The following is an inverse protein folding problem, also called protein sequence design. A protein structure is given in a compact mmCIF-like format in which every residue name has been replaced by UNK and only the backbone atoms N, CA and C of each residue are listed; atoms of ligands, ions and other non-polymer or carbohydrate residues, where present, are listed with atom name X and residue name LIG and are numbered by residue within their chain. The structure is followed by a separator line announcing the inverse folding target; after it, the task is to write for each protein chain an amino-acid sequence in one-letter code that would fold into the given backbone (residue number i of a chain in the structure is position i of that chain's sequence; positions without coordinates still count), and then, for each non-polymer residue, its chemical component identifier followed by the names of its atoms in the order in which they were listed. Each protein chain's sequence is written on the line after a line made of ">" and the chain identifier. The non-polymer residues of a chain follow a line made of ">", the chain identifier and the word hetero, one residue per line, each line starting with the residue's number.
data_IF_234024238637
#
_entry.id   IF_234024238637
#
_cell.length_a   1.000
_cell.length_b   1.000
_cell.length_c   1.000
_cell.angle_alpha   90.00
_cell.angle_beta   90.00
_cell.angle_gamma   90.00
#
_symmetry.space_group_name_H-M   'P 1'
#
loop_
_entity.id
_entity.type
_entity.pdbx_description
1 polymer ?
#
# COMPACT_ATOMS: atom_id res chain seq x y z
N UNK A 1 -23.08 -12.86 -1.40
CA UNK A 1 -23.68 -13.75 -0.71
C UNK A 1 -23.45 -14.02 0.47
N UNK A 2 -22.21 -14.46 1.18
CA UNK A 2 -21.90 -14.47 2.51
C UNK A 2 -21.50 -12.78 3.08
N UNK A 3 -20.85 -12.09 2.38
CA UNK A 3 -20.31 -10.32 2.76
C UNK A 3 -21.93 -9.96 3.39
N UNK A 4 -22.72 -10.16 2.29
CA UNK A 4 -24.29 -9.32 2.28
C UNK A 4 -24.85 -9.50 3.77
N UNK A 5 -24.95 -11.20 3.44
CA UNK A 5 -25.39 -11.88 5.03
C UNK A 5 -25.02 -11.07 6.16
N UNK A 6 -23.47 -11.10 6.22
CA UNK A 6 -22.61 -10.89 7.61
C UNK A 6 -22.88 -9.05 7.77
N UNK A 7 -23.10 -8.23 6.83
CA UNK A 7 -23.66 -7.00 6.82
C UNK A 7 -24.77 -6.64 7.37
N UNK A 8 -25.97 -7.45 6.54
CA UNK A 8 -27.52 -7.43 7.16
C UNK A 8 -27.96 -8.12 9.07
N UNK A 9 -26.67 -8.74 9.00
CA UNK A 9 -26.70 -9.52 10.54
C UNK A 9 -26.00 -8.88 11.17
N UNK A 10 -25.47 -7.60 11.12
CA UNK A 10 -24.60 -6.98 11.79
C UNK A 10 -23.43 -8.17 12.49
N UNK A 11 -22.42 -9.36 11.58
CA UNK A 11 -21.96 -10.05 12.39
C UNK A 11 -20.60 -9.75 12.53
N UNK A 12 -20.29 -9.82 13.48
CA UNK A 12 -19.26 -9.01 13.71
C UNK A 12 -17.57 -10.55 14.19
N UNK A 13 -16.71 -10.11 14.49
CA UNK A 13 -15.84 -10.87 14.63
C UNK A 13 -15.41 -11.90 15.97
N UNK A 14 -16.22 -11.13 16.65
CA UNK A 14 -16.35 -10.97 18.37
C UNK A 14 -17.03 -12.78 18.07
N UNK A 15 -18.27 -12.81 17.29
CA UNK A 15 -19.47 -13.67 17.05
C UNK A 15 -18.76 -14.78 16.22
N UNK A 16 -17.68 -14.90 15.75
CA UNK A 16 -17.23 -16.05 15.42
C UNK A 16 -16.84 -16.89 16.63
N UNK A 17 -16.76 -16.59 17.57
CA UNK A 17 -16.95 -17.62 18.90
C UNK A 17 -18.21 -18.29 19.43
N UNK A 18 -19.31 -17.41 19.14
CA UNK A 18 -20.58 -17.76 19.52
C UNK A 18 -21.24 -18.67 18.55
N UNK A 19 -21.93 -20.13 19.21
CA UNK A 19 -22.57 -21.25 18.43
C UNK A 19 -23.95 -20.33 18.29
N UNK A 20 -24.69 -19.68 18.61
CA UNK A 20 -25.85 -19.18 18.58
C UNK A 20 -25.46 -18.02 17.28
N UNK A 21 -24.78 -17.25 17.23
CA UNK A 21 -24.66 -16.62 16.33
C UNK A 21 -24.09 -17.19 14.60
N UNK A 22 -23.44 -18.41 14.83
CA UNK A 22 -22.70 -18.93 13.50
C UNK A 22 -24.22 -20.08 13.07
N UNK A 23 -25.44 -20.27 13.76
CA UNK A 23 -26.31 -20.98 13.63
C UNK A 23 -26.95 -20.15 13.42
N UNK A 24 -27.65 -18.91 13.15
CA UNK A 24 -27.55 -17.81 12.71
C UNK A 24 -27.50 -17.62 11.68
N UNK A 25 -26.03 -17.43 11.57
CA UNK A 25 -25.85 -17.28 9.85
C UNK A 25 -25.43 -18.28 8.84
N UNK A 26 -25.92 -19.69 9.64
CA UNK A 26 -25.99 -21.01 8.49
C UNK A 26 -27.09 -20.79 8.01
N UNK A 27 -28.22 -20.32 8.93
CA UNK A 27 -29.90 -20.56 8.68
C UNK A 27 -30.11 -19.24 7.48
N UNK A 28 -29.23 -18.77 7.20
CA UNK A 28 -29.31 -17.37 6.86
C UNK A 28 -28.47 -17.48 5.34
N UNK A 29 -27.69 -18.63 5.53
CA UNK A 29 -27.09 -19.06 4.09
C UNK A 29 -27.75 -20.53 3.69
N UNK A 30 -28.88 -20.67 3.35
CA UNK A 30 -29.45 -22.00 3.18
C UNK A 30 -28.79 -23.33 3.94
N UNK A 31 -28.24 -23.56 5.00
CA UNK A 31 -27.47 -24.35 5.78
C UNK A 31 -26.37 -24.47 5.28
N UNK A 32 -25.50 -23.76 5.86
CA UNK A 32 -23.79 -23.20 5.31
C UNK A 32 -23.65 -24.41 6.43
N UNK A 33 -23.06 -25.30 5.86
CA UNK A 33 -22.17 -26.43 7.37
C UNK A 33 -20.94 -26.52 7.62
N UNK A 34 -20.38 -25.04 7.03
CA UNK A 34 -18.54 -25.05 8.11
C UNK A 34 -18.31 -23.70 7.67
N UNK A 35 -17.60 -23.10 8.55
CA UNK A 35 -16.94 -21.77 8.64
C UNK A 35 -15.10 -22.35 8.39
N UNK A 36 -14.71 -21.66 7.59
CA UNK A 36 -13.41 -21.58 7.75
C UNK A 36 -12.74 -20.13 8.93
N UNK A 37 -11.95 -20.42 9.33
CA UNK A 37 -12.13 -18.90 10.35
C UNK A 37 -10.16 -18.90 10.50
N UNK A 38 -9.98 -17.65 9.92
CA UNK A 38 -8.16 -17.71 9.60
C UNK A 38 -7.71 -16.64 11.06
N UNK A 39 -6.83 -16.97 11.62
CA UNK A 39 -5.97 -16.32 12.13
C UNK A 39 -4.64 -15.80 12.07
N UNK A 40 -3.85 -14.41 11.33
CA UNK A 40 -2.59 -14.44 11.22
C UNK A 40 -2.07 -14.38 13.14
N UNK A 41 -1.22 -15.61 13.57
CA UNK A 41 -1.45 -15.76 14.50
C UNK A 41 0.08 -15.05 15.74
N UNK A 42 1.20 -14.74 14.86
CA UNK A 42 2.09 -14.63 14.76
C UNK A 42 3.02 -13.88 13.82
N UNK A 43 3.72 -12.14 14.23
CA UNK A 43 4.37 -11.63 13.14
C UNK A 43 6.04 -11.91 14.28
N UNK A 44 6.92 -13.09 13.93
CA UNK A 44 8.17 -12.17 14.57
C UNK A 44 9.44 -11.60 13.73
N UNK A 45 9.56 -10.44 13.57
CA UNK A 45 10.30 -10.00 12.07
C UNK A 45 9.47 -10.07 10.79
N UNK A 46 10.25 -11.31 10.19
CA UNK A 46 9.38 -11.06 8.76
C UNK A 46 9.43 -12.68 8.56
N UNK A 47 9.09 -13.29 9.63
CA UNK A 47 7.97 -14.76 9.85
C UNK A 47 6.67 -14.52 10.08
N UNK A 48 5.63 -14.72 9.65
CA UNK A 48 4.08 -14.47 9.18
C UNK A 48 3.65 -15.83 9.46
N UNK A 49 3.21 -16.27 10.27
CA UNK A 49 2.45 -17.39 10.62
C UNK A 49 0.97 -17.13 10.65
N UNK A 50 0.06 -17.95 9.37
CA UNK A 50 -1.32 -18.06 9.30
C UNK A 50 -1.81 -19.33 9.78
N UNK A 51 -2.61 -19.11 10.26
CA UNK A 51 -3.40 -20.65 11.16
C UNK A 51 -4.92 -20.53 10.59
N UNK A 52 -5.05 -21.30 10.08
CA UNK A 52 -6.79 -21.68 9.20
C UNK A 52 -7.24 -22.79 10.06
N UNK A 53 -8.67 -22.79 10.36
CA UNK A 53 -9.41 -24.03 11.00
C UNK A 53 -11.01 -23.92 10.33
N UNK A 54 -11.44 -25.25 10.14
CA UNK A 54 -12.76 -25.33 9.09
C UNK A 54 -13.13 -25.83 10.53
N UNK A 55 -14.49 -25.06 11.11
CA UNK A 55 -15.62 -25.61 12.21
C UNK A 55 -16.93 -26.21 11.48
N UNK A 56 -17.03 -27.21 11.71
CA UNK A 56 -18.63 -27.42 11.93
C UNK A 56 -19.99 -26.55 12.11
N UNK A 57 -20.75 -25.82 11.44
CA UNK A 57 -21.30 -24.69 12.26
C UNK A 57 -22.47 -26.08 13.47
N UNK A 58 -23.15 -26.70 12.63
CA UNK A 58 -24.18 -27.66 13.46
C UNK A 58 -23.69 -27.61 15.13
N UNK A 59 -22.10 -28.65 15.28
CA UNK A 59 -21.42 -29.48 15.89
C UNK A 59 -20.71 -28.33 16.51
N UNK A 60 -20.17 -27.11 15.97
CA UNK A 60 -19.02 -26.54 16.34
C UNK A 60 -17.81 -27.12 16.72
N UNK A 61 -17.82 -28.13 16.00
CA UNK A 61 -16.52 -28.95 16.19
C UNK A 61 -15.61 -28.83 14.87
N UNK A 62 -14.07 -28.98 15.02
CA UNK A 62 -12.64 -28.55 14.15
C UNK A 62 -12.97 -29.67 12.70
N UNK A 63 -13.51 -29.56 12.14
CA UNK A 63 -13.48 -30.50 10.85
C UNK A 63 -12.15 -30.62 10.21
N UNK A 64 -10.98 -29.39 10.26
CA UNK A 64 -9.70 -29.46 10.13
C UNK A 64 -9.26 -28.00 10.61
N UNK A 65 -7.79 -28.22 10.19
CA UNK A 65 -6.57 -27.60 10.03
C UNK A 65 -5.75 -26.90 9.32
N UNK A 66 -5.17 -26.08 8.69
CA UNK A 66 -4.17 -25.84 7.45
C UNK A 66 -3.66 -24.65 8.35
N UNK A 67 -2.41 -24.35 8.41
CA UNK A 67 -1.19 -23.54 8.34
C UNK A 67 -0.15 -23.62 7.71
N UNK A 68 0.06 -22.13 7.77
CA UNK A 68 1.48 -21.68 6.58
C UNK A 68 2.31 -20.53 7.78
N UNK A 69 3.57 -21.12 6.74
CA UNK A 69 4.32 -19.61 7.22
C UNK A 69 5.16 -18.98 5.70
N UNK A 70 4.79 -17.40 6.20
CA UNK A 70 5.69 -16.65 4.82
C UNK A 70 6.62 -15.87 5.59
N UNK A 71 7.43 -15.75 4.84
CA UNK A 71 8.48 -14.86 5.31
C UNK A 71 8.54 -13.35 4.07
N UNK A 72 8.53 -12.04 4.96
CA UNK A 72 8.07 -10.91 4.20
C UNK A 72 9.96 -10.52 3.69
N UNK A 73 9.46 -10.16 2.61
CA UNK A 73 10.56 -9.52 2.16
C UNK A 73 10.59 -7.82 2.57
N UNK A 74 11.20 -6.79 2.29
CA UNK A 74 11.63 -5.29 2.52
C UNK A 74 10.32 -4.43 1.86
N UNK A 75 9.87 -5.12 0.49
CA UNK A 75 8.68 -4.69 -0.06
C UNK A 75 7.51 -4.90 0.77
N UNK A 76 7.04 -6.27 1.24
CA UNK A 76 5.74 -6.67 1.96
C UNK A 76 5.87 -6.29 3.28
N UNK A 77 7.23 -5.93 4.33
CA UNK A 77 7.23 -5.36 5.01
C UNK A 77 6.72 -3.85 5.24
N UNK A 78 7.18 -2.93 4.10
CA UNK A 78 6.85 -1.45 3.52
C UNK A 78 5.25 -1.75 3.29
N UNK A 79 4.20 -2.57 3.29
CA UNK A 79 3.01 -2.37 3.07
C UNK A 79 2.19 -2.35 4.49
N UNK A 80 3.11 -2.82 5.29
CA UNK A 80 2.60 -3.34 6.68
C UNK A 80 1.82 -2.08 7.35
N UNK A 81 1.67 -0.66 6.94
CA UNK A 81 1.01 0.33 7.13
C UNK A 81 2.25 1.25 8.49
N UNK A 82 3.35 0.74 8.42
CA UNK A 82 4.61 1.24 9.23
C UNK A 82 5.13 2.30 8.38
N UNK A 83 5.71 3.39 8.87
CA UNK A 83 6.35 4.59 8.33
C UNK A 83 7.65 4.31 9.30
N UNK A 84 9.28 4.32 8.07
CA UNK A 84 10.49 4.12 8.89
C UNK A 84 11.23 5.00 7.74
N UNK A 85 12.46 5.34 8.13
CA UNK A 85 13.72 5.97 7.12
C UNK A 85 14.74 5.12 7.61
N UNK A 86 15.09 4.47 6.47
CA UNK A 86 16.38 3.50 6.46
C UNK A 86 17.80 4.02 6.28
N UNK A 87 18.24 3.80 7.26
CA UNK A 87 19.47 4.09 7.64
C UNK A 87 20.65 3.45 6.75
N UNK A 88 22.20 4.10 6.55
CA UNK A 88 23.13 2.87 6.06
C UNK A 88 23.20 1.89 7.13
N UNK A 89 23.59 2.26 8.17
CA UNK A 89 24.07 1.18 9.53
C UNK A 89 22.91 0.54 9.67
N UNK A 90 21.46 0.42 9.45
CA UNK A 90 20.34 -0.20 9.37
C UNK A 90 20.58 -1.60 8.31
N UNK A 91 21.62 -1.25 6.83
CA UNK A 91 21.69 -2.37 5.82
C UNK A 91 23.11 -3.42 6.36
N UNK A 92 22.90 -4.84 6.99
CA UNK A 92 24.45 -5.64 7.43
C UNK A 92 25.27 -5.31 6.45
N UNK A 93 26.42 -5.46 6.50
CA UNK A 93 27.74 -5.41 5.83
C UNK A 93 27.64 -7.22 5.14
N UNK A 94 27.69 -6.92 4.04
CA UNK A 94 27.90 -8.33 2.72
C UNK A 94 28.68 -9.42 3.50
N UNK A 95 28.27 -10.58 4.48
CA UNK A 95 28.84 -11.06 5.32
C UNK A 95 28.32 -12.67 4.31
N UNK A 96 29.22 -13.44 4.11
CA UNK A 96 29.19 -14.51 3.54
C UNK A 96 28.05 -15.73 4.84
N UNK A 97 27.23 -16.54 4.41
CA UNK A 97 26.41 -17.06 4.98
C UNK A 97 24.76 -16.13 6.24
N UNK A 98 25.12 -14.80 6.28
CA UNK A 98 24.43 -13.84 7.09
C UNK A 98 22.81 -13.66 5.70
N UNK A 99 21.49 -13.80 6.24
CA UNK A 99 20.53 -13.29 5.43
C UNK A 99 20.24 -12.03 5.42
N UNK A 100 20.87 -10.95 4.58
CA UNK A 100 20.62 -9.35 5.29
C UNK A 100 18.97 -8.64 5.65
N UNK A 101 18.34 -9.43 5.00
CA UNK A 101 16.92 -9.28 5.00
C UNK A 101 16.09 -9.74 6.43
N UNK A 102 16.61 -10.30 7.05
CA UNK A 102 16.68 -11.02 8.22
C UNK A 102 16.72 -9.44 9.31
N UNK A 103 17.88 -9.31 8.99
CA UNK A 103 18.72 -8.25 10.08
C UNK A 103 17.81 -6.81 9.94
N UNK A 104 18.01 -6.20 8.57
CA UNK A 104 17.16 -5.46 8.17
C UNK A 104 16.19 -5.18 8.95
N UNK A 105 15.34 -5.94 8.11
CA UNK A 105 13.35 -6.39 9.04
C UNK A 105 13.26 -6.03 10.14
N UNK A 106 14.20 -6.82 11.17
CA UNK A 106 14.22 -6.42 12.72
C UNK A 106 14.66 -5.03 12.79
N UNK A 107 15.53 -4.75 12.16
CA UNK A 107 15.77 -3.19 12.40
C UNK A 107 14.89 -2.11 11.78
N UNK A 108 14.42 -2.29 10.94
CA UNK A 108 12.72 -1.80 10.38
C UNK A 108 11.37 -1.45 11.37
N UNK A 109 11.63 -2.71 11.61
CA UNK A 109 10.48 -2.85 13.12
C UNK A 109 10.73 -2.36 14.27
N UNK A 110 12.22 -2.11 14.81
CA UNK A 110 12.39 -1.68 16.00
C UNK A 110 12.23 0.11 16.10
N UNK A 111 12.74 0.57 14.62
CA UNK A 111 12.84 1.80 14.15
C UNK A 111 11.17 2.23 14.07
N UNK A 112 10.06 1.19 13.65
CA UNK A 112 9.02 1.55 13.24
C UNK A 112 8.10 1.87 14.89
N UNK A 113 8.71 1.50 15.75
CA UNK A 113 8.34 1.87 17.43
C UNK A 113 8.65 3.05 17.61
N UNK A 114 9.45 4.19 16.66
CA UNK A 114 9.61 5.37 16.87
C UNK A 114 9.00 6.65 16.30
N UNK A 115 8.99 7.27 16.45
CA UNK A 115 8.47 8.59 15.50
C UNK A 115 8.06 8.35 14.37
N UNK A 116 7.21 8.90 13.45
CA UNK A 116 6.98 8.87 12.22
C UNK A 116 8.06 9.72 11.11
N UNK A 117 8.66 9.43 10.41
CA UNK A 117 9.71 10.04 9.76
C UNK A 117 9.62 11.48 9.62
N UNK A 118 7.97 11.55 9.01
CA UNK A 118 7.71 13.24 8.45
C UNK A 118 7.62 14.18 9.82
N UNK A 119 7.73 13.99 10.77
CA UNK A 119 7.68 14.47 12.35
C UNK A 119 9.36 15.25 12.75
N UNK A 120 10.13 15.02 11.77
CA UNK A 120 11.24 15.05 11.41
C UNK A 120 11.63 16.02 10.86
N UNK A 121 11.58 17.47 10.66
CA UNK A 121 12.07 18.89 10.27
C UNK A 121 12.86 18.75 8.87
N UNK A 122 13.96 17.73 9.33
CA UNK A 122 15.10 17.32 8.37
C UNK A 122 15.18 15.95 7.42
N UNK A 123 14.07 15.21 7.48
CA UNK A 123 13.75 14.08 6.99
C UNK A 123 13.79 14.53 5.18
N UNK A 124 14.05 13.89 4.48
CA UNK A 124 14.40 14.34 2.80
C UNK A 124 13.37 14.28 2.17
N UNK A 125 12.45 13.61 2.69
CA UNK A 125 10.80 13.35 2.13
C UNK A 125 9.96 13.96 2.70
N UNK A 126 9.32 14.96 2.18
CA UNK A 126 7.86 15.66 2.62
C UNK A 126 6.66 14.99 1.60
N UNK A 127 6.07 14.14 2.30
CA UNK A 127 4.67 13.88 1.65
C UNK A 127 3.28 14.56 2.75
N UNK A 128 2.56 15.03 1.59
CA UNK A 128 1.59 15.87 2.40
C UNK A 128 0.34 15.95 1.07
N UNK A 129 -0.73 16.36 1.79
CA UNK A 129 -2.06 16.42 1.28
C UNK A 129 -2.08 17.91 1.10
N UNK A 130 -2.74 17.75 -0.17
CA UNK A 130 -3.83 19.57 -0.31
C UNK A 130 -5.23 19.43 -0.62
N UNK A 131 -5.96 20.47 -0.06
CA UNK A 131 -7.46 20.29 -0.40
C UNK A 131 -7.38 21.50 -0.97
N UNK A 132 -8.34 21.77 -2.30
CA UNK A 132 -7.67 23.73 -2.91
C UNK A 132 -6.85 24.19 -2.81
N UNK A 133 -5.69 23.59 -2.87
CA UNK A 133 -4.53 24.45 -3.12
C UNK A 133 -4.43 24.08 -1.64
N UNK A 134 -4.37 24.29 -0.24
CA UNK A 134 -4.14 24.50 0.70
C UNK A 134 -3.54 23.04 1.34
N UNK A 135 -2.62 23.03 1.79
CA UNK A 135 -2.06 21.88 3.01
C UNK A 135 -3.06 21.73 4.08
N UNK A 136 -3.29 20.30 4.03
CA UNK A 136 -4.29 19.55 5.24
C UNK A 136 -2.91 19.40 6.18
N UNK A 137 -3.34 19.97 7.10
CA UNK A 137 -2.68 19.27 8.18
C UNK A 137 -3.08 18.20 9.23
N UNK A 138 -1.81 16.76 9.44
CA UNK A 138 -2.53 16.45 10.06
C UNK A 138 -1.70 16.19 11.78
N UNK A 139 -2.01 14.61 12.16
CA UNK A 139 -2.01 14.83 13.65
C UNK A 139 -1.32 13.78 13.59
N UNK A 140 -0.12 13.57 14.33
CA UNK A 140 1.33 11.85 14.95
C UNK A 140 0.58 11.56 15.99
N UNK A 141 0.09 10.32 15.63
CA UNK A 141 -0.12 9.04 16.56
C UNK A 141 0.77 8.12 17.11
N UNK A 142 2.13 8.32 17.79
CA UNK A 142 3.27 7.18 17.70
C UNK A 142 3.76 7.01 16.14
N UNK A 143 3.76 6.14 15.77
CA UNK A 143 4.14 5.62 13.90
C UNK A 143 3.16 6.20 12.91
N UNK A 144 1.60 6.62 13.32
CA UNK A 144 1.00 6.88 12.26
C UNK A 144 0.65 8.17 12.23
N UNK A 145 0.73 9.24 10.87
CA UNK A 145 0.32 10.28 10.33
C UNK A 145 -1.03 10.25 9.97
N UNK A 146 -2.36 10.95 10.62
CA UNK A 146 -3.87 10.74 10.37
C UNK A 146 -3.82 12.20 9.73
N UNK A 147 -4.42 12.12 8.57
CA UNK A 147 -4.70 13.49 8.06
C UNK A 147 -6.82 13.19 8.11
N UNK A 148 -7.30 14.78 8.58
CA UNK A 148 -8.72 14.36 8.39
C UNK A 148 -8.67 14.65 7.00
N UNK A 149 -10.00 14.16 5.87
CA UNK A 149 -10.52 14.41 5.00
C UNK A 149 -11.99 14.08 5.12
N UNK A 150 -12.98 15.32 4.37
CA UNK A 150 -13.94 15.01 4.33
C UNK A 150 -14.83 14.16 3.37
N UNK A 151 -15.84 13.68 3.44
CA UNK A 151 -16.42 12.81 1.69
C UNK A 151 -16.77 14.01 0.97
N UNK A 152 -15.94 13.63 -0.52
CA UNK A 152 -16.36 14.68 -1.41
C UNK A 152 -15.58 15.84 -1.45
N UNK A 153 -14.38 16.03 -0.88
CA UNK A 153 -12.97 16.45 -0.93
C UNK A 153 -11.89 16.17 -2.02
N UNK A 154 -11.89 16.49 -2.97
CA UNK A 154 -11.16 16.45 -4.08
C UNK A 154 -9.44 16.63 -3.39
N UNK A 155 -8.36 15.77 -3.55
CA UNK A 155 -7.39 15.69 -2.89
C UNK A 155 -6.38 16.29 -3.81
N UNK A 156 -5.10 15.91 -3.69
CA UNK A 156 -3.35 16.00 -4.23
C UNK A 156 -2.95 15.62 -2.94
N UNK A 157 -1.81 14.73 -3.88
CA UNK A 157 -0.83 14.62 -2.69
C UNK A 157 0.63 14.89 -3.30
N UNK A 158 1.15 15.87 -2.43
CA UNK A 158 2.25 16.74 -2.56
C UNK A 158 3.43 15.94 -1.98
N UNK A 159 4.49 15.53 -3.29
CA UNK A 159 5.57 15.45 -2.78
C UNK A 159 6.90 16.40 -2.90
N UNK A 160 7.55 16.51 -1.90
CA UNK A 160 8.66 17.23 -2.13
C UNK A 160 9.92 16.54 -1.64
N UNK A 161 11.29 17.01 -2.64
CA UNK A 161 12.50 16.34 -1.91
C UNK A 161 12.63 17.55 -1.72
N UNK A 162 13.87 17.47 -0.37
CA UNK A 162 14.46 18.14 0.50
C UNK A 162 16.08 18.18 -0.04
N UNK A 163 16.50 16.88 -0.64
CA UNK A 163 17.99 16.55 -1.08
C UNK A 163 18.09 17.08 -2.52
N UNK A 164 19.32 16.99 -2.92
CA UNK A 164 19.30 16.80 -4.87
C UNK A 164 19.68 16.01 -5.54
N UNK A 165 19.43 13.99 -5.03
CA UNK A 165 19.40 13.20 -5.08
C UNK A 165 17.98 12.84 -6.03
N UNK A 166 18.42 11.93 -6.82
CA UNK A 166 17.56 11.31 -7.90
C UNK A 166 16.91 10.34 -7.00
N UNK A 167 15.18 9.96 -6.77
CA UNK A 167 14.52 9.08 -6.18
C UNK A 167 13.65 8.47 -6.88
N UNK A 168 13.30 6.97 -6.88
CA UNK A 168 12.54 6.32 -7.53
C UNK A 168 11.47 6.49 -6.40
N UNK A 169 10.14 6.49 -6.39
CA UNK A 169 8.96 6.84 -5.32
C UNK A 169 8.00 5.31 -5.57
N UNK A 170 7.48 4.60 -5.25
CA UNK A 170 6.26 3.90 -5.56
C UNK A 170 5.21 4.55 -4.43
N UNK A 171 4.14 4.77 -5.03
CA UNK A 171 3.44 5.53 -4.58
C UNK A 171 1.52 4.81 -4.72
N UNK A 172 1.46 3.96 -3.23
CA UNK A 172 -0.17 3.44 -3.44
C UNK A 172 -1.15 4.44 -2.75
N UNK A 173 -2.66 4.23 -3.40
CA UNK A 173 -3.78 4.93 -2.51
C UNK A 173 -4.69 4.12 -2.34
N UNK A 174 -5.10 3.37 -1.20
CA UNK A 174 -5.94 2.77 -0.80
C UNK A 174 -5.12 1.25 -1.14
N UNK A 175 -4.11 0.77 -1.36
CA UNK A 175 -3.30 -0.08 -1.52
C UNK A 175 -3.27 -0.19 -3.15
N UNK A 176 -3.71 0.48 -4.13
CA UNK A 176 -3.75 1.13 -5.49
C UNK A 176 -2.64 1.61 -5.79
N UNK A 177 -2.14 1.05 -7.01
CA UNK A 177 -1.29 1.61 -7.77
C UNK A 177 -1.40 2.78 -8.84
N UNK A 178 -1.15 4.13 -8.33
CA UNK A 178 -1.38 5.32 -9.01
C UNK A 178 -1.19 5.49 -9.96
N UNK A 179 -0.19 4.62 -10.73
CA UNK A 179 0.15 4.80 -12.12
C UNK A 179 -0.65 3.42 -13.11
N UNK A 180 -1.05 3.43 -13.75
CA UNK A 180 -1.59 2.49 -15.07
C UNK A 180 -0.87 1.36 -15.02
N UNK A 181 -1.39 -0.25 -15.18
CA UNK A 181 -0.25 -1.02 -15.89
C UNK A 181 -0.95 -1.63 -17.05
N UNK A 182 0.37 -2.34 -17.80
CA UNK A 182 -0.27 -3.10 -19.16
C UNK A 182 -0.31 -5.15 -18.50
N UNK A 183 -1.90 -4.98 -19.02
CA UNK A 183 -2.09 -6.30 -18.68
C UNK A 183 -2.22 -6.89 -19.99
N UNK A 184 -1.30 -8.40 -19.93
CA UNK A 184 -1.69 -8.91 -21.20
C UNK A 184 -2.53 -10.17 -21.22
N UNK A 185 -3.69 -10.09 -21.72
CA UNK A 185 -4.35 -11.44 -21.29
C UNK A 185 -4.94 -12.07 -22.46
N UNK A 186 -4.84 -12.96 -22.73
CA UNK A 186 -5.22 -13.81 -24.62
C UNK A 186 -4.43 -12.80 -25.36
N UNK A 187 -3.29 -12.51 -25.72
CA UNK A 187 -2.82 -11.78 -26.73
C UNK A 187 -3.10 -10.34 -27.06
N UNK A 188 -4.32 -9.88 -26.32
CA UNK A 188 -5.08 -8.35 -26.34
C UNK A 188 -4.08 -7.81 -24.86
N UNK A 189 -3.48 -6.69 -25.21
CA UNK A 189 -2.50 -5.90 -24.26
C UNK A 189 -3.91 -4.59 -23.56
N UNK A 190 -4.32 -4.37 -22.46
CA UNK A 190 -5.40 -3.74 -22.04
C UNK A 190 -4.74 -3.24 -20.99
N UNK A 191 -5.18 -1.53 -20.55
CA UNK A 191 -4.62 -0.81 -19.66
C UNK A 191 -5.20 -1.01 -18.24
N UNK A 192 -4.73 -1.80 -17.52
CA UNK A 192 -5.61 -1.58 -16.01
C UNK A 192 -5.42 -0.27 -15.47
N UNK A 193 -6.41 0.37 -15.04
CA UNK A 193 -6.31 1.62 -13.81
C UNK A 193 -6.37 1.27 -12.49
N UNK A 194 -5.37 1.78 -11.76
CA UNK A 194 -5.43 1.31 -9.93
C UNK A 194 -5.75 0.03 -9.78
N UNK A 195 -4.52 -0.55 -10.42
CA UNK A 195 -4.38 -1.64 -10.33
C UNK A 195 -4.00 -2.62 -8.71
N UNK A 196 -4.58 -3.42 -8.26
CA UNK A 196 -4.21 -4.22 -6.94
C UNK A 196 -3.03 -4.94 -7.23
N UNK A 197 -1.85 -4.20 -6.73
CA UNK A 197 -0.24 -5.25 -7.08
C UNK A 197 0.48 -5.01 -5.36
N UNK A 198 1.63 -5.65 -5.39
CA UNK A 198 2.34 -5.69 -4.63
C UNK A 198 3.31 -4.46 -4.34
N UNK A 199 3.73 -4.03 -3.48
CA UNK A 199 4.67 -2.65 -3.68
C UNK A 199 5.91 -2.96 -4.67
N UNK A 200 6.36 -4.32 -4.63
CA UNK A 200 7.60 -4.56 -5.63
C UNK A 200 7.34 -4.39 -7.29
N UNK A 201 5.84 -4.66 -7.85
CA UNK A 201 5.43 -4.65 -8.60
C UNK A 201 4.87 -3.41 -9.42
N UNK A 202 4.05 -2.32 -8.07
CA UNK A 202 4.20 -1.01 -8.54
C UNK A 202 4.83 -0.40 -9.30
N UNK A 203 4.91 0.23 -10.59
CA UNK A 203 5.11 1.04 -10.92
C UNK A 203 5.44 2.36 -10.46
N UNK A 204 6.44 3.12 -10.82
CA UNK A 204 7.21 4.29 -9.41
C UNK A 204 7.25 5.64 -10.99
N UNK A 205 7.26 6.82 -9.85
CA UNK A 205 7.69 8.05 -10.45
C UNK A 205 9.02 8.20 -10.20
N UNK A 206 9.79 8.65 -10.74
CA UNK A 206 10.91 9.49 -10.92
C UNK A 206 10.54 10.77 -10.80
N UNK A 207 11.88 10.96 -9.23
CA UNK A 207 11.59 12.13 -8.71
C UNK A 207 13.07 12.42 -8.87
N UNK A 208 13.18 13.54 -9.78
CA UNK A 208 14.40 14.14 -10.66
C UNK A 208 14.11 15.75 -9.86
N UNK A 209 14.94 16.02 -9.21
CA UNK A 209 15.44 17.54 -8.85
C UNK A 209 15.93 18.35 -9.65
N UNK A 210 16.92 17.76 -10.47
CA UNK A 210 17.71 18.40 -11.80
C UNK A 210 16.61 18.99 -12.89
N UNK A 211 15.44 17.93 -12.85
CA UNK A 211 14.12 18.14 -14.15
C UNK A 211 13.69 19.61 -13.92
N UNK A 212 13.41 20.03 -12.73
CA UNK A 212 12.70 20.56 -12.14
C UNK A 212 12.96 22.12 -11.14
N UNK A 213 12.92 23.07 -11.68
CA UNK A 213 13.19 24.45 -11.09
C UNK A 213 13.01 24.48 -9.33
N UNK A 214 11.82 23.69 -8.99
CA UNK A 214 11.16 23.01 -7.76
C UNK A 214 11.14 21.86 -7.56
N UNK A 215 11.67 21.53 -6.61
CA UNK A 215 11.70 20.33 -6.67
C UNK A 215 10.23 19.37 -5.49
N UNK A 216 9.32 19.41 -6.21
CA UNK A 216 7.83 19.34 -5.71
C UNK A 216 7.31 18.73 -7.06
N UNK A 217 6.38 17.55 -6.80
CA UNK A 217 5.36 16.85 -7.80
C UNK A 217 4.42 16.73 -7.24
N UNK A 218 2.91 16.71 -7.88
CA UNK A 218 1.80 17.02 -7.17
C UNK A 218 1.04 15.50 -8.36
N UNK A 219 0.79 14.41 -7.58
CA UNK A 219 -0.03 13.37 -8.02
C UNK A 219 -1.37 13.85 -7.62
N UNK A 220 -1.84 14.00 -8.77
CA UNK A 220 -3.47 14.83 -8.85
C UNK A 220 -4.75 13.53 -8.27
N UNK A 221 -4.29 12.02 -8.83
CA UNK A 221 -5.28 11.00 -8.97
C UNK A 221 -4.83 9.74 -9.61
N UNK A 222 -5.32 8.90 -9.90
CA UNK A 222 -5.20 7.44 -10.87
C UNK A 222 -4.66 8.13 -12.32
N UNK A 223 -3.56 7.57 -12.82
CA UNK A 223 -3.42 7.65 -14.23
C UNK A 223 -3.84 6.92 -14.76
N UNK A 224 -4.96 7.71 -15.85
CA UNK A 224 -5.44 6.64 -17.13
C UNK A 224 -4.80 6.10 -18.07
N UNK A 225 -4.26 7.64 -18.42
CA UNK A 225 -3.45 7.38 -19.54
C UNK A 225 -1.89 8.34 -19.42
N UNK A 226 -0.89 7.48 -20.04
CA UNK A 226 0.16 8.42 -20.04
C UNK A 226 0.75 8.92 -21.44
N UNK A 227 0.78 10.14 -21.92
CA UNK A 227 1.38 10.74 -22.73
C UNK A 227 1.31 11.83 -22.94
N UNK A 228 1.66 12.76 -23.93
CA UNK A 228 1.53 14.66 -23.73
C UNK A 228 0.12 14.90 -23.57
N UNK A 229 -0.96 13.58 -24.18
CA UNK A 229 -2.00 14.18 -23.47
C UNK A 229 -2.91 13.01 -22.25
N UNK A 230 -1.95 13.05 -21.48
CA UNK A 230 -2.19 12.07 -20.29
C UNK A 230 -3.24 12.45 -19.25
N UNK A 231 -3.63 11.12 -19.20
CA UNK A 231 -5.39 11.39 -18.46
C UNK A 231 -4.99 10.84 -16.87
N UNK A 232 -5.94 11.60 -15.78
CA UNK A 232 -6.23 11.09 -14.77
C UNK A 232 -7.59 10.88 -14.04
N UNK A 233 -7.81 9.95 -13.31
CA UNK A 233 -9.02 10.43 -12.02
C UNK A 233 -8.53 11.03 -11.20
N UNK A 234 -9.14 11.61 -10.68
CA UNK A 234 -8.68 12.54 -9.42
C UNK A 234 -8.80 12.03 -8.31
N UNK A 235 -8.27 12.10 -6.78
CA UNK A 235 -8.51 11.31 -5.77
C UNK A 235 -9.96 12.53 -5.22
N UNK A 236 -10.97 11.63 -4.81
CA UNK A 236 -12.17 11.96 -4.12
C UNK A 236 -12.43 11.29 -3.17
N UNK A 237 -12.65 11.74 -2.17
CA UNK A 237 -13.14 11.16 -0.75
C UNK A 237 -14.70 10.86 -0.78
N UNK A 238 -14.71 9.42 -0.90
CA UNK A 238 -16.28 8.63 -0.85
C UNK A 238 -16.43 7.89 -0.33
N UNK A 239 -17.61 7.04 -0.10
CA UNK A 239 -17.90 6.23 1.05
C UNK A 239 -17.17 4.78 0.35
N UNK A 240 -17.35 4.31 1.77
CA UNK A 240 -16.12 2.88 1.64
C UNK A 240 -16.87 2.44 0.45
N UNK A 241 -17.86 1.64 0.26
CA UNK A 241 -18.48 0.84 -0.51
C UNK A 241 -18.43 1.28 -2.27
N UNK A 242 -18.30 2.63 -2.01
CA UNK A 242 -17.88 3.35 -4.02
C UNK A 242 -16.60 3.69 -4.12
N UNK A 243 -15.72 3.18 -3.15
CA UNK A 243 -14.61 3.44 -3.51
C UNK A 243 -13.69 2.52 -4.31
N UNK A 244 -12.72 3.04 -5.31
CA UNK A 244 -12.00 1.66 -6.47
C UNK A 244 -11.83 0.91 -5.49
N UNK A 245 -10.94 0.49 -4.58
CA UNK A 245 -10.76 -0.44 -3.85
C UNK A 245 -11.60 -1.31 -3.26
N UNK A 246 -12.80 -1.02 -2.93
CA UNK A 246 -13.90 -1.84 -2.39
C UNK A 246 -14.31 -2.36 -3.36
N UNK A 247 -14.50 -1.37 -4.71
CA UNK A 247 -15.46 -1.93 -5.88
C UNK A 247 -13.66 -3.38 -6.63
N UNK A 248 -12.65 -3.56 -5.92
CA UNK A 248 -12.23 -4.44 -6.35
C UNK A 248 -12.12 -5.49 -5.50
N UNK A 249 -13.01 -5.24 -3.96
CA UNK A 249 -12.87 -6.07 -2.89
C UNK A 249 -11.37 -6.07 -2.27
N UNK A 250 -10.84 -5.00 -2.48
CA UNK A 250 -9.66 -4.92 -1.32
C UNK A 250 -9.72 -3.42 -0.44
N UNK A 251 -10.40 -4.16 0.37
CA UNK A 251 -10.71 -3.18 2.04
C UNK A 251 -10.07 -2.89 2.83
N UNK A 252 -8.97 -3.44 2.75
CA UNK A 252 -7.72 -3.72 3.95
C UNK A 252 -7.34 -2.60 4.33
N UNK A 253 -7.03 -2.04 2.80
CA UNK A 253 -5.55 -0.16 2.93
C UNK A 253 -6.85 0.88 2.66
N UNK A 254 -7.89 0.81 3.21
CA UNK A 254 -8.69 1.66 2.64
C UNK A 254 -8.02 3.10 3.46
N UNK A 255 -8.39 3.87 3.35
CA UNK A 255 -7.72 5.62 3.99
C UNK A 255 -6.21 5.67 4.00
N UNK A 256 -5.61 4.27 3.32
CA UNK A 256 -3.94 4.31 3.58
C UNK A 256 -3.63 4.82 2.41
N UNK A 257 -2.22 5.78 2.41
CA UNK A 257 -1.86 6.34 0.95
C UNK A 257 -0.22 5.84 1.68
N UNK A 258 0.16 4.86 0.44
CA UNK A 258 1.73 4.45 1.34
C UNK A 258 2.61 5.14 -0.19
N UNK A 259 3.73 5.93 0.92
CA UNK A 259 5.16 6.60 -0.28
C UNK A 259 6.20 5.17 -0.25
N UNK A 260 6.35 4.73 -0.89
CA UNK A 260 8.07 3.98 -0.75
C UNK A 260 9.25 4.91 -1.59
N UNK A 261 10.21 5.08 -1.05
CA UNK A 261 11.20 6.06 -1.85
C UNK A 261 12.38 4.91 -2.06
N UNK A 262 12.99 4.90 -3.28
CA UNK A 262 14.02 4.20 -3.45
C UNK A 262 15.13 4.63 -3.90
N UNK A 263 16.81 4.05 -3.62
CA UNK A 263 17.42 4.36 -4.55
C UNK A 263 17.41 4.18 -5.96
N UNK A 264 18.03 4.83 -6.97
CA UNK A 264 17.66 4.68 -8.21
C UNK A 264 18.62 3.77 -8.51
N UNK A 265 18.14 2.28 -9.28
CA UNK A 265 18.81 1.32 -9.54
C UNK A 265 19.72 1.72 -10.91
N UNK A 266 21.19 1.95 -10.60
CA UNK A 266 21.91 2.13 -12.08
C UNK A 266 22.00 0.26 -12.34
N UNK A 267 20.90 -0.11 -12.79
CA UNK A 267 21.23 -1.72 -13.94
C UNK A 267 22.22 -0.88 -14.96
N UNK A 268 23.46 -0.91 -14.65
CA UNK A 268 24.81 -1.81 -16.11
C UNK A 268 23.81 -3.03 -17.04
N UNK A 269 22.61 -2.31 -17.96
CA UNK A 269 22.36 -3.10 -19.34
C UNK A 269 23.08 -3.11 -20.26
N UNK A 270 23.78 -3.01 -21.40
CA UNK A 270 24.30 -3.34 -22.49
C UNK A 270 23.35 -2.57 -23.06
N UNK A 271 23.46 -2.04 -24.22
CA UNK A 271 22.34 -1.30 -25.46
C UNK A 271 22.08 -2.73 -26.27
N UNK A 272 20.84 -3.00 -27.26
CA UNK A 272 20.34 -3.29 -28.07
C UNK A 272 19.42 -2.05 -28.83
N UNK A 273 19.55 -2.32 -30.20
CA UNK A 273 18.75 -1.21 -30.92
C UNK A 273 17.81 -1.44 -31.59
N UNK A 274 16.55 -0.98 -31.79
CA UNK A 274 15.46 -1.24 -32.41
C UNK A 274 15.41 -0.27 -33.83
N UNK A 275 14.72 -0.57 -34.98
CA UNK A 275 14.99 0.03 -36.09
C UNK A 275 13.28 0.85 -36.55
N UNK A 276 13.10 1.25 -35.74
CA UNK A 276 12.21 2.63 -35.55
C UNK A 276 11.63 3.40 -34.56
N UNK A 277 11.57 5.00 -34.72
CA UNK A 277 11.09 6.09 -33.99
C UNK A 277 9.77 6.08 -34.32
N UNK A 278 8.98 6.58 -32.62
CA UNK A 278 7.87 7.66 -32.98
C UNK A 278 8.43 8.74 -31.96
N UNK A 279 7.48 9.87 -31.93
CA UNK A 279 7.85 11.28 -31.13
C UNK A 279 6.47 11.63 -30.28
N UNK A 280 6.61 11.45 -29.16
CA UNK A 280 6.14 12.48 -28.52
C UNK A 280 6.27 12.56 -26.62
N UNK A 281 6.43 13.43 -25.46
CA UNK A 281 7.02 13.83 -24.83
C UNK A 281 6.04 13.29 -22.83
N UNK A 282 6.34 11.84 -23.04
CA UNK A 282 6.00 11.49 -21.24
C UNK A 282 7.27 10.81 -21.73
N UNK A 283 8.04 11.33 -20.44
CA UNK A 283 9.65 10.89 -19.60
C UNK A 283 8.98 9.33 -18.71
N UNK A 284 8.29 8.64 -19.96
CA UNK A 284 7.78 7.05 -19.32
C UNK A 284 9.28 6.72 -19.10
N UNK A 285 10.13 6.58 -18.42
CA UNK A 285 11.83 5.81 -18.56
C UNK A 285 11.42 4.37 -17.96
N UNK A 286 10.93 3.67 -18.93
CA UNK A 286 10.91 2.21 -18.44
C UNK A 286 11.81 1.31 -17.94
N UNK A 287 12.97 2.07 -17.43
CA UNK A 287 14.22 0.97 -17.52
C UNK A 287 14.82 1.42 -16.13
N UNK A 288 14.15 2.48 -15.53
CA UNK A 288 14.60 2.76 -14.00
C UNK A 288 14.27 1.29 -12.99
N UNK A 289 15.11 0.69 -12.62
CA UNK A 289 14.28 -0.12 -11.28
C UNK A 289 14.40 0.32 -9.92
N UNK A 290 13.83 0.00 -8.98
CA UNK A 290 14.00 0.57 -7.43
C UNK A 290 15.24 -0.37 -7.28
N UNK A 291 15.92 0.53 -6.59
CA UNK A 291 17.13 0.27 -5.84
C UNK A 291 16.85 -0.36 -4.59
N UNK A 292 17.51 0.23 -3.31
CA UNK A 292 17.24 0.08 -2.11
C UNK A 292 15.90 0.75 -1.57
N UNK A 293 15.40 0.50 -0.85
CA UNK A 293 15.00 1.45 -0.04
C UNK A 293 15.13 1.84 1.06
N UNK A 294 15.28 3.33 0.55
CA UNK A 294 15.43 4.79 1.44
C UNK A 294 14.61 4.79 2.65
N UNK A 295 13.19 4.84 2.42
CA UNK A 295 11.80 5.11 3.68
C UNK A 295 10.90 4.58 3.10
N UNK A 296 10.14 4.42 4.00
CA UNK A 296 8.14 4.66 3.50
C UNK A 296 7.90 5.27 4.35
N UNK A 297 6.82 6.32 4.06
CA UNK A 297 5.80 6.95 4.56
C UNK A 297 4.33 6.49 4.52
N UNK A 298 4.11 6.29 5.70
CA UNK A 298 2.30 5.86 5.17
C UNK A 298 1.28 7.12 5.78
N UNK A 299 0.44 7.42 5.02
CA UNK A 299 -0.61 9.00 5.63
C UNK A 299 -1.98 7.75 6.00
N UNK A 300 -2.56 8.15 6.93
CA UNK A 300 -3.76 7.60 6.93
C UNK A 300 -5.04 8.80 6.98
N UNK A 301 -6.06 8.69 6.16
CA UNK A 301 -6.98 9.90 6.06
C UNK A 301 -8.16 9.05 6.58
N UNK A 302 -8.85 9.76 7.02
CA UNK A 302 -9.72 9.23 7.72
C UNK A 302 -11.05 10.22 7.82
N UNK A 303 -12.18 10.50 8.36
CA UNK A 303 -13.24 11.04 8.56
C UNK A 303 -13.00 11.87 9.30
N UNK A 304 -13.04 13.53 9.67
CA UNK A 304 -13.02 14.38 10.83
C UNK A 304 -13.59 13.65 12.20
N UNK A 305 -14.83 13.57 11.95
CA UNK A 305 -15.21 12.85 13.59
C UNK A 305 -14.96 11.46 14.08
N UNK A 306 -13.71 10.86 13.43
CA UNK A 306 -13.02 9.61 13.49
C UNK A 306 -12.11 10.38 14.53
N UNK A 307 -11.85 11.02 13.85
CA UNK A 307 -10.32 11.60 14.78
C UNK A 307 -10.62 12.45 16.11
N UNK A 308 -12.00 12.83 16.65
CA UNK A 308 -12.46 13.82 17.68
C UNK A 308 -12.59 12.49 18.41
N UNK A 309 -12.23 10.91 18.32
CA UNK A 309 -12.63 10.02 19.53
C UNK A 309 -11.08 9.59 19.81
N UNK A 310 -10.89 9.81 21.46
CA UNK A 310 -9.67 9.49 21.90
C UNK A 310 -9.69 8.08 22.28
#
# INVERSE_FOLDING_TARGET
>A
ELVTQLKAQQFSVDQLGSREALAKLSASLDGLPAIVTGTLRHRQHRLITLQCKLKQLETNSLAGAAGGAALLNEHEWAMLGLSVAVKPEDRPPPFPGVQPQEQLIAKLDERAQGAHPLSDPKFPYRVAIYVDGKERSGEFRGNDYVVPLRQGEVYTIRVRLLGRDKVYMRLLVDGLNTLPEKVQEKGIGTVEVAPIVKLDEARGWILDPSASNQPLWEIRGFVTETGTGGKLRRFVVVDDNLSVAAQKNFTENLGLITAAFYAPSLSRVGTGAEDVETSENILERRDVKAGELLSVVHIRYVDPAEVATP
#
